data_IF_934015509476
#
_entry.id   IF_934015509476
#
_cell.length_a   1.000
_cell.length_b   1.000
_cell.length_c   1.000
_cell.angle_alpha   90.00
_cell.angle_beta   90.00
_cell.angle_gamma   90.00
#
_symmetry.space_group_name_H-M   'P 1'
#
loop_
_entity.id
_entity.type
_entity.pdbx_description
1 polymer ?
#
# COMPACT_ATOMS: atom_id res chain seq x y z
N UNK A 1 21.31 -25.54 -3.29
CA UNK A 1 20.74 -25.06 -4.88
C UNK A 1 19.45 -24.90 -4.39
N UNK A 2 19.33 -23.39 -4.72
CA UNK A 2 18.19 -22.13 -4.61
C UNK A 2 17.11 -23.18 -5.60
N UNK A 3 15.57 -23.27 -4.86
CA UNK A 3 14.71 -23.80 -5.35
C UNK A 3 13.92 -22.50 -6.11
N UNK A 4 12.48 -23.35 -7.14
CA UNK A 4 11.58 -21.95 -7.72
C UNK A 4 11.32 -20.75 -6.62
N UNK A 5 10.84 -21.59 -5.20
CA UNK A 5 10.35 -21.03 -4.20
C UNK A 5 11.31 -20.30 -3.29
N UNK A 6 12.17 -20.28 -3.55
CA UNK A 6 13.44 -19.04 -3.02
C UNK A 6 13.62 -18.16 -4.03
N UNK A 7 13.59 -18.33 -4.83
CA UNK A 7 13.44 -16.90 -6.14
C UNK A 7 11.89 -16.04 -5.85
N UNK A 8 11.06 -17.12 -6.07
CA UNK A 8 9.47 -16.45 -5.86
C UNK A 8 10.14 -15.34 -4.61
N UNK A 9 10.27 -16.20 -3.38
CA UNK A 9 10.26 -15.38 -2.44
C UNK A 9 11.09 -14.33 -2.35
N UNK A 10 12.16 -14.24 -2.95
CA UNK A 10 12.91 -13.29 -2.90
C UNK A 10 12.49 -12.43 -3.75
N UNK A 11 11.75 -12.17 -4.83
CA UNK A 11 10.93 -11.51 -5.70
C UNK A 11 9.79 -10.27 -4.81
N UNK A 12 9.41 -11.62 -3.92
CA UNK A 12 8.54 -10.76 -3.21
C UNK A 12 8.61 -9.59 -2.19
N UNK A 13 10.07 -10.48 -1.25
CA UNK A 13 10.47 -9.51 -0.28
C UNK A 13 11.18 -8.34 -0.94
N UNK A 14 11.44 -8.40 -2.47
CA UNK A 14 12.20 -7.15 -2.91
C UNK A 14 11.33 -6.17 -3.59
N UNK A 15 9.97 -6.74 -4.02
CA UNK A 15 8.77 -5.72 -4.59
C UNK A 15 8.23 -5.01 -3.34
N UNK A 16 8.20 -6.03 -1.86
CA UNK A 16 7.32 -5.34 -1.26
C UNK A 16 8.31 -4.57 -0.18
N UNK A 17 9.51 -4.66 -0.19
CA UNK A 17 10.22 -3.75 0.45
C UNK A 17 10.16 -2.28 0.09
N UNK A 18 10.44 -2.42 -1.73
CA UNK A 18 9.96 -0.92 -2.07
C UNK A 18 9.05 -0.56 -2.16
N UNK A 19 7.65 -1.42 -2.70
CA UNK A 19 6.41 -0.56 -1.96
C UNK A 19 6.39 0.15 -0.89
N UNK A 20 7.04 -0.52 0.25
CA UNK A 20 7.17 -0.02 1.94
C UNK A 20 7.96 1.40 1.78
N UNK A 21 9.04 1.33 1.21
CA UNK A 21 9.88 2.23 1.07
C UNK A 21 9.21 3.40 0.39
N UNK A 22 8.30 3.63 -0.62
CA UNK A 22 7.59 4.28 -1.53
C UNK A 22 6.91 4.78 -0.66
N UNK A 23 6.26 4.21 0.35
CA UNK A 23 4.96 4.31 0.87
C UNK A 23 5.70 5.08 2.31
N UNK A 24 6.70 5.18 2.56
CA UNK A 24 7.45 5.45 3.73
C UNK A 24 8.01 7.44 3.31
N UNK A 25 8.23 7.45 2.21
CA UNK A 25 8.04 8.46 1.39
C UNK A 25 7.38 9.17 1.09
N UNK A 26 6.23 8.55 0.77
CA UNK A 26 5.12 9.55 0.66
C UNK A 26 4.69 10.17 2.16
N UNK A 27 4.66 8.91 2.82
CA UNK A 27 4.25 9.58 4.42
C UNK A 27 5.32 10.71 5.35
N UNK A 28 6.25 10.80 4.98
CA UNK A 28 7.94 11.47 5.53
C UNK A 28 6.91 12.88 4.72
N UNK A 29 6.93 12.76 3.33
CA UNK A 29 6.62 14.12 2.95
C UNK A 29 5.20 14.95 3.35
N UNK A 30 4.45 14.25 3.47
CA UNK A 30 2.73 14.66 4.30
C UNK A 30 3.09 14.92 5.41
N UNK A 31 3.94 14.70 6.04
CA UNK A 31 4.14 14.73 7.50
C UNK A 31 4.66 16.25 7.74
N UNK A 32 5.78 16.30 6.72
CA UNK A 32 6.86 17.75 6.60
C UNK A 32 5.77 18.77 5.82
N UNK A 33 4.74 18.13 5.19
CA UNK A 33 3.69 19.36 4.42
C UNK A 33 3.03 19.91 5.40
N UNK A 34 2.36 18.62 6.32
CA UNK A 34 1.27 18.64 7.49
C UNK A 34 -0.42 18.48 6.99
N UNK A 35 -0.13 17.68 5.15
CA UNK A 35 -1.30 17.42 4.30
C UNK A 35 -0.95 16.42 3.80
N UNK A 36 -2.15 15.85 3.46
CA UNK A 36 -2.31 14.42 2.58
C UNK A 36 -2.96 15.36 1.21
N UNK A 37 -2.11 14.87 0.32
CA UNK A 37 -2.89 15.46 -0.94
C UNK A 37 -3.55 13.86 -1.40
N UNK A 38 -4.19 14.67 -2.47
CA UNK A 38 -5.35 13.73 -3.12
C UNK A 38 -4.15 12.84 -3.80
N UNK A 39 -3.92 12.87 -4.57
CA UNK A 39 -2.50 12.58 -5.14
C UNK A 39 -1.62 11.63 -4.24
N UNK A 40 -1.61 11.83 -3.17
CA UNK A 40 -0.88 11.01 -2.10
C UNK A 40 -2.23 9.83 -1.60
N UNK A 41 -2.96 10.29 -1.15
CA UNK A 41 -3.88 9.57 -0.86
C UNK A 41 -4.02 8.24 -2.16
N UNK A 42 -4.29 8.59 -3.20
CA UNK A 42 -4.97 7.96 -4.29
C UNK A 42 -2.71 6.78 -4.79
N UNK A 43 -2.12 6.76 -4.11
CA UNK A 43 -0.77 6.53 -4.22
C UNK A 43 -0.62 5.23 -3.69
N UNK A 44 -1.03 5.95 -2.05
CA UNK A 44 -1.16 5.24 -0.97
C UNK A 44 -2.35 4.05 -0.95
N UNK A 45 -3.27 4.16 -1.78
CA UNK A 45 -4.12 3.42 -2.50
C UNK A 45 -4.09 2.38 -2.80
N UNK A 46 -3.38 2.36 -4.44
CA UNK A 46 -2.58 1.93 -5.12
C UNK A 46 -1.44 0.67 -5.13
N UNK A 47 -0.19 1.30 -3.64
CA UNK A 47 0.42 0.80 -2.95
C UNK A 47 0.21 -0.73 -2.06
N UNK A 48 -1.46 -0.22 -1.16
CA UNK A 48 -2.28 -1.20 -1.08
C UNK A 48 -2.49 -1.90 -1.46
N UNK A 49 -3.49 -1.93 -2.46
CA UNK A 49 -3.72 -2.32 -3.42
C UNK A 49 -2.85 -3.94 -4.05
N UNK A 50 -1.33 -3.48 -5.00
CA UNK A 50 -0.63 -4.04 -5.11
C UNK A 50 -0.12 -4.98 -3.62
N UNK A 51 -0.25 -4.78 -2.42
CA UNK A 51 0.39 -5.24 -1.84
C UNK A 51 -0.52 -6.45 -1.45
N UNK A 52 -1.54 -6.20 -1.23
CA UNK A 52 -2.94 -7.46 -1.34
C UNK A 52 -2.50 -8.01 -2.65
N UNK A 53 -2.59 -7.52 -3.46
CA UNK A 53 -2.36 -8.54 -4.57
C UNK A 53 -1.01 -9.48 -4.66
N UNK A 54 0.00 -8.96 -3.92
CA UNK A 54 1.14 -9.97 -4.09
C UNK A 54 0.94 -11.37 -3.03
N UNK A 55 0.05 -10.49 -1.89
CA UNK A 55 0.42 -11.64 -0.47
C UNK A 55 -1.26 -12.56 -0.90
N UNK A 56 -1.65 -12.42 -1.76
CA UNK A 56 -2.80 -13.26 -2.31
C UNK A 56 -1.82 -14.29 -3.30
N UNK A 57 -1.16 -14.06 -4.38
CA UNK A 57 -0.16 -14.47 -4.78
C UNK A 57 0.52 -15.58 -3.79
N UNK A 58 0.94 -15.11 -3.23
CA UNK A 58 1.90 -15.95 -1.85
C UNK A 58 1.36 -16.66 -0.83
N UNK A 59 -0.17 -16.50 -0.95
CA UNK A 59 -0.92 -16.92 0.30
C UNK A 59 -0.76 -16.98 1.83
N UNK A 60 -0.08 -15.39 2.15
CA UNK A 60 -0.11 -14.80 3.08
C UNK A 60 -0.97 -14.41 3.52
N UNK A 61 -1.79 -14.52 4.21
CA UNK A 61 -2.83 -14.48 5.13
C UNK A 61 -2.57 -13.11 6.10
N UNK A 62 -2.37 -13.29 6.24
CA UNK A 62 -1.95 -12.10 7.53
C UNK A 62 -1.84 -10.45 7.42
N UNK A 63 -0.91 -10.94 5.96
CA UNK A 63 -0.64 -9.99 5.56
C UNK A 63 -1.66 -9.18 4.12
N UNK A 64 -2.36 -10.46 3.82
CA UNK A 64 -3.96 -9.82 3.02
C UNK A 64 -4.76 -9.11 3.86
N UNK A 65 -4.95 -9.80 5.07
CA UNK A 65 -6.24 -9.07 5.76
C UNK A 65 -5.43 -7.81 6.51
N UNK A 66 -4.77 -7.50 6.24
CA UNK A 66 -3.52 -6.07 6.88
C UNK A 66 -3.80 -5.16 5.59
N UNK A 67 -3.40 -5.61 4.58
CA UNK A 67 -3.71 -4.46 3.65
C UNK A 67 -4.62 -4.74 3.60
N UNK A 68 -5.81 -5.19 3.03
CA UNK A 68 -7.31 -5.55 2.85
C UNK A 68 -7.80 -4.39 4.01
N UNK A 69 -7.87 -4.05 5.20
CA UNK A 69 -8.05 -3.47 5.81
C UNK A 69 -7.32 -1.68 5.73
N UNK A 70 -6.09 -1.60 5.80
CA UNK A 70 -5.62 -0.33 4.87
C UNK A 70 -6.31 0.11 4.02
N UNK A 71 -6.00 -0.85 3.01
CA UNK A 71 -6.93 -0.36 1.61
C UNK A 71 -8.58 0.03 2.03
N UNK A 72 -9.03 -0.66 2.61
CA UNK A 72 -10.49 0.09 2.59
C UNK A 72 -10.35 1.27 3.80
N UNK A 73 -9.81 1.35 4.42
CA UNK A 73 -9.75 2.67 5.76
C UNK A 73 -8.92 3.73 4.62
N UNK A 74 -8.09 3.98 3.74
CA UNK A 74 -7.59 4.83 2.64
C UNK A 74 -8.55 5.16 1.89
N UNK A 75 -9.70 4.31 1.50
CA UNK A 75 -10.98 4.26 0.49
C UNK A 75 -11.85 5.37 1.35
N UNK A 76 -11.88 4.88 2.21
CA UNK A 76 -13.10 5.99 3.35
C UNK A 76 -12.00 7.20 2.89
N UNK A 77 -11.14 7.14 3.52
CA UNK A 77 -10.87 8.56 3.67
C UNK A 77 -10.50 9.57 2.24
N UNK A 78 -10.38 8.77 1.30
CA UNK A 78 -10.49 9.38 0.11
C UNK A 78 -12.08 9.56 -0.27
N UNK A 79 -12.96 8.75 -0.12
CA UNK A 79 -14.20 9.14 -0.08
C UNK A 79 -15.24 10.03 0.81
N UNK A 80 -14.64 10.45 1.64
CA UNK A 80 -14.65 11.54 2.68
C UNK A 80 -14.29 12.52 2.65
N UNK A 81 -13.42 12.63 2.07
CA UNK A 81 -12.43 14.22 1.65
C UNK A 81 -13.08 14.33 0.17
N UNK A 82 -13.33 13.75 -0.52
CA UNK A 82 -14.88 14.01 -1.98
C UNK A 82 -15.77 14.25 -1.32
N UNK A 83 -16.39 14.02 -0.35
CA UNK A 83 -17.44 14.41 0.23
C UNK A 83 -17.52 15.65 0.87
N UNK A 84 -16.37 15.86 1.49
CA UNK A 84 -16.27 17.11 2.32
C UNK A 84 -16.17 18.76 1.54
N UNK A 85 -15.60 18.26 -0.15
CA UNK A 85 -15.51 19.40 -0.67
C UNK A 85 -16.77 20.09 -1.02
N UNK A 86 -16.40 21.06 -0.74
CA UNK A 86 -18.03 22.32 -1.03
C UNK A 86 -18.13 22.45 -2.89
N UNK A 87 -19.06 22.70 -2.84
CA UNK A 87 -19.60 22.81 -3.93
C UNK A 87 -19.51 23.93 -4.49
#
# INVERSE_FOLDING_TARGET
MANNGDSVLEMYLYETNSLLGQLDDIMLAAEQADTLSQEDVNEIFRIMHTLKGSAAMMEFEPLMTLAHRIEDLFYLIREETMSAIPE
#
